data_IF_859973950211
#
_entry.id   IF_859973950211
#
_cell.length_a   1.000
_cell.length_b   1.000
_cell.length_c   1.000
_cell.angle_alpha   90.00
_cell.angle_beta   90.00
_cell.angle_gamma   90.00
#
_symmetry.space_group_name_H-M   'P 1'
#
loop_
_entity.id
_entity.type
_entity.pdbx_description
1 polymer ?
#
# COMPACT_ATOMS: atom_id res chain seq x y z
N UNK A 1 0.38 -15.48 -13.31
CA UNK A 1 0.25 -14.58 -12.69
C UNK A 1 0.49 -14.55 -11.07
N UNK A 2 0.08 -15.55 -10.67
CA UNK A 2 -0.02 -16.03 -9.47
C UNK A 2 1.79 -15.53 -8.74
N UNK A 3 2.58 -16.01 -9.13
CA UNK A 3 4.02 -16.30 -8.86
C UNK A 3 4.46 -14.39 -8.56
N UNK A 4 3.95 -13.54 -9.47
CA UNK A 4 4.32 -11.85 -9.35
C UNK A 4 3.57 -11.44 -8.40
N UNK A 5 2.32 -11.84 -8.03
CA UNK A 5 1.27 -11.63 -6.87
C UNK A 5 2.32 -11.96 -5.69
N UNK A 6 2.58 -13.61 -5.07
CA UNK A 6 3.01 -13.73 -4.04
C UNK A 6 4.44 -13.39 -4.01
N UNK A 7 5.45 -12.77 -5.02
CA UNK A 7 6.80 -12.69 -4.99
C UNK A 7 6.75 -10.32 -4.28
N UNK A 8 5.80 -10.39 -4.83
CA UNK A 8 5.18 -8.78 -4.35
C UNK A 8 4.59 -9.03 -2.98
N UNK A 9 4.06 -9.72 -2.61
CA UNK A 9 3.82 -9.88 -1.28
C UNK A 9 4.89 -10.46 -0.68
N UNK A 10 5.78 -11.01 -0.83
CA UNK A 10 7.08 -11.52 0.05
C UNK A 10 7.70 -10.16 0.00
N UNK A 11 8.06 -9.09 -0.72
CA UNK A 11 8.77 -8.10 -0.64
C UNK A 11 8.21 -7.18 -0.37
N UNK A 12 6.76 -7.24 0.07
CA UNK A 12 6.31 -6.16 0.99
C UNK A 12 6.06 -6.45 2.19
N UNK A 13 6.24 -7.78 2.49
CA UNK A 13 6.56 -8.12 4.14
C UNK A 13 8.15 -7.82 4.07
N UNK A 14 8.99 -7.47 3.39
CA UNK A 14 10.11 -7.80 3.90
C UNK A 14 10.27 -6.07 4.30
N UNK A 15 9.70 -5.50 3.81
CA UNK A 15 9.96 -3.80 3.74
C UNK A 15 8.73 -3.19 4.76
N UNK A 16 8.01 -4.66 5.26
CA UNK A 16 7.43 -4.15 6.97
C UNK A 16 8.22 -4.51 8.33
N UNK A 17 8.28 -5.62 7.31
CA UNK A 17 9.66 -5.96 9.06
C UNK A 17 10.78 -4.98 8.97
N UNK A 18 11.45 -4.29 8.32
CA UNK A 18 12.49 -2.98 8.01
C UNK A 18 11.57 -2.21 9.10
N UNK A 19 10.55 -1.55 8.49
CA UNK A 19 9.84 -0.74 8.80
C UNK A 19 9.59 -0.82 10.85
N UNK A 20 9.37 -2.20 10.64
CA UNK A 20 9.15 -2.66 12.53
C UNK A 20 10.66 -2.38 12.81
N UNK A 21 11.96 -2.81 12.39
CA UNK A 21 13.04 -2.17 13.35
C UNK A 21 13.41 -1.21 13.34
N UNK A 22 13.17 -0.31 12.26
CA UNK A 22 12.85 1.16 12.84
C UNK A 22 12.34 1.85 13.56
N UNK A 23 11.47 1.51 13.81
CA UNK A 23 10.78 1.86 14.75
C UNK A 23 11.05 1.56 15.84
N UNK A 24 11.58 0.62 16.02
CA UNK A 24 12.31 -0.21 17.34
C UNK A 24 13.95 1.01 17.51
N UNK A 25 14.59 1.13 16.67
CA UNK A 25 15.55 2.18 16.79
C UNK A 25 15.28 3.55 16.97
N UNK A 26 13.84 4.22 16.86
CA UNK A 26 13.26 5.68 17.12
C UNK A 26 13.43 6.28 15.69
N UNK A 27 13.42 5.79 14.35
CA UNK A 27 14.14 6.56 13.34
C UNK A 27 12.07 6.23 12.20
N UNK A 28 11.74 6.55 12.76
CA UNK A 28 10.16 6.96 12.47
C UNK A 28 9.88 7.25 10.75
N UNK A 29 10.90 8.46 10.33
CA UNK A 29 10.59 8.67 9.01
C UNK A 29 11.71 7.30 8.09
N UNK A 30 12.24 6.72 8.45
CA UNK A 30 12.74 5.21 7.70
C UNK A 30 11.65 4.28 7.85
N UNK A 31 10.99 4.23 9.00
CA UNK A 31 10.01 3.54 9.07
C UNK A 31 8.57 3.64 7.82
N UNK A 32 8.19 5.12 7.95
CA UNK A 32 7.30 5.13 6.61
C UNK A 32 7.55 5.20 5.54
N UNK A 33 8.68 5.93 5.49
CA UNK A 33 9.41 5.42 3.94
C UNK A 33 9.35 3.60 3.65
N UNK A 34 9.88 2.91 4.00
CA UNK A 34 9.69 1.43 3.92
C UNK A 34 8.34 1.16 4.25
N UNK A 35 6.99 1.64 4.84
CA UNK A 35 5.20 0.97 4.30
C UNK A 35 5.35 1.79 3.38
N UNK A 36 5.58 2.89 2.93
CA UNK A 36 5.09 3.32 1.49
C UNK A 36 5.66 2.31 0.53
N UNK A 37 7.22 1.87 0.50
CA UNK A 37 7.14 1.34 -0.14
C UNK A 37 6.73 0.13 -0.08
N UNK A 38 6.50 -0.79 0.41
CA UNK A 38 5.86 -1.73 0.59
C UNK A 38 4.27 -1.60 -0.23
N UNK A 39 3.66 -0.71 0.36
CA UNK A 39 2.69 -0.32 -0.15
C UNK A 39 2.64 -0.39 -1.56
N UNK A 40 3.72 0.12 -2.44
CA UNK A 40 3.63 0.73 -3.84
C UNK A 40 3.79 -0.90 -4.37
N UNK A 41 4.70 -1.61 -3.58
CA UNK A 41 5.23 -3.09 -4.51
C UNK A 41 4.05 -3.78 -4.28
N UNK A 42 3.48 -4.23 -3.14
CA UNK A 42 1.85 -5.13 -2.96
C UNK A 42 0.78 -4.40 -2.58
N UNK A 43 -0.03 -3.66 -3.43
CA UNK A 43 -0.59 -2.77 -3.08
C UNK A 43 -1.91 -3.33 -2.56
N UNK A 44 -2.32 -4.82 -2.92
CA UNK A 44 -3.34 -5.85 -2.56
C UNK A 44 -3.18 -5.95 -0.35
N UNK A 45 -2.13 -5.67 -0.36
CA UNK A 45 -1.79 -5.52 1.20
C UNK A 45 -1.66 -4.33 1.86
N UNK A 46 -2.24 -3.15 0.97
CA UNK A 46 -1.86 -2.03 1.17
C UNK A 46 -2.67 -1.68 2.88
N UNK A 47 -3.53 -1.87 3.30
CA UNK A 47 -4.56 -1.92 4.55
C UNK A 47 -3.59 -2.22 5.66
N UNK A 48 -3.15 -3.60 5.59
CA UNK A 48 -2.19 -4.03 6.31
C UNK A 48 -0.70 -2.99 6.87
N UNK A 49 -0.64 -2.23 5.68
CA UNK A 49 0.86 -1.29 6.23
C UNK A 49 0.21 -0.14 6.53
N UNK A 50 -1.17 0.02 6.16
CA UNK A 50 -1.51 1.67 7.03
C UNK A 50 -2.01 1.09 8.23
N UNK A 51 -2.45 0.07 8.64
CA UNK A 51 -2.41 -0.05 10.28
C UNK A 51 -1.54 -0.32 10.97
N UNK A 52 -0.07 -0.86 10.19
CA UNK A 52 1.15 -0.71 10.82
C UNK A 52 1.48 0.60 10.66
N UNK A 53 1.18 1.44 10.13
CA UNK A 53 1.39 2.87 10.03
C UNK A 53 0.93 3.58 10.83
N UNK A 54 -0.07 3.75 11.32
CA UNK A 54 -1.39 3.87 12.90
C UNK A 54 -0.63 3.10 14.02
N UNK A 55 0.23 2.10 13.98
CA UNK A 55 0.27 1.71 15.26
C UNK A 55 1.65 2.37 16.11
N UNK A 56 2.38 3.43 15.30
CA UNK A 56 3.40 4.18 15.74
C UNK A 56 3.29 5.61 15.47
N UNK A 57 2.17 5.97 14.31
CA UNK A 57 1.60 7.05 13.88
C UNK A 57 0.14 7.45 13.70
N UNK A 58 -0.41 8.33 14.72
CA UNK A 58 -2.00 7.95 14.61
C UNK A 58 -2.87 8.89 13.85
N UNK A 59 -1.70 9.98 12.77
CA UNK A 59 -2.40 10.48 12.30
C UNK A 59 -1.82 10.58 10.73
N UNK A 60 -0.64 9.57 9.93
CA UNK A 60 0.04 9.55 9.20
C UNK A 60 -1.05 8.59 8.31
N UNK A 61 -0.87 8.94 6.97
CA UNK A 61 -1.59 7.53 5.74
C UNK A 61 -0.36 7.63 4.89
N UNK A 62 -0.82 6.34 4.24
CA UNK A 62 0.46 6.29 3.42
C UNK A 62 0.02 7.15 2.15
N UNK A 63 1.28 7.36 1.27
CA UNK A 63 0.80 8.20 -0.31
C UNK A 63 -0.33 7.36 -1.06
N UNK A 64 -0.94 8.13 -1.65
CA UNK A 64 -2.14 7.16 -2.94
C UNK A 64 -1.42 6.85 -3.73
N UNK A 65 -2.03 5.61 -4.64
CA UNK A 65 -0.65 4.94 -5.69
C UNK A 65 -1.56 5.69 -7.09
N UNK A 66 -1.03 6.71 -7.48
CA UNK A 66 -1.34 7.18 -8.87
C UNK A 66 -1.91 6.52 -9.79
N UNK A 67 -1.64 5.58 -9.89
CA UNK A 67 -2.29 4.27 -10.86
C UNK A 67 -3.48 3.79 -10.64
N UNK A 68 -3.92 4.26 -9.23
CA UNK A 68 -5.14 3.37 -8.66
C UNK A 68 -6.41 4.38 -8.92
N UNK A 69 -6.03 5.48 -9.89
CA UNK A 69 -7.53 6.55 -9.79
C UNK A 69 -7.83 6.23 -11.11
N UNK A 70 -7.75 5.31 -11.58
CA UNK A 70 -8.36 5.21 -12.95
C UNK A 70 -9.17 3.56 -13.13
N UNK A 71 -10.66 3.60 -12.78
CA UNK A 71 -11.36 2.79 -12.57
C UNK A 71 -12.80 2.91 -11.75
N UNK A 72 -13.32 3.55 -11.71
CA UNK A 72 -14.54 4.40 -11.30
C UNK A 72 -15.10 5.80 -11.98
N UNK A 73 -15.40 5.74 -13.36
CA UNK A 73 -16.12 6.71 -13.94
C UNK A 73 -16.18 5.65 -15.67
N UNK A 74 -17.14 4.76 -15.65
CA UNK A 74 -17.72 3.85 -16.92
C UNK A 74 -18.27 2.90 -17.01
N UNK A 75 -19.59 3.09 -15.94
CA UNK A 75 -20.87 2.22 -16.14
C UNK A 75 -21.90 2.64 -15.79
N UNK A 76 -22.24 3.89 -16.84
CA UNK A 76 -23.60 4.03 -16.98
C UNK A 76 -23.46 4.96 -18.26
N UNK A 77 -24.00 4.15 -19.73
CA UNK A 77 -24.92 4.34 -20.53
C UNK A 77 -24.60 3.18 -21.72
N UNK A 78 -25.73 2.08 -21.45
CA UNK A 78 -26.56 1.24 -22.37
C UNK A 78 -27.85 1.31 -22.61
N UNK A 79 -27.56 2.11 -23.58
CA UNK A 79 -29.23 1.92 -24.64
C UNK A 79 -30.41 2.50 -24.10
N UNK A 80 -30.87 3.81 -24.91
CA UNK A 80 -32.05 3.92 -25.51
C UNK A 80 -31.89 4.74 -26.49
N UNK A 81 -31.40 4.39 -27.94
CA UNK A 81 -32.26 4.64 -29.15
C UNK A 81 -32.93 3.55 -30.47
N UNK A 82 -33.94 3.36 -30.06
CA UNK A 82 -34.57 3.17 -31.37
C UNK A 82 -35.81 2.44 -31.41
#
# INVERSE_FOLDING_TARGET
SHDVAEQRSGLGAIYAELAADAVKARDLDRARRFLATAARIDPGNRRRYENQLLSFDKSATLPRDPHQTSTRAGSTEQGVVR
#
